data_IF_119382384227
#
_entry.id   IF_119382384227
#
_cell.length_a   1.000
_cell.length_b   1.000
_cell.length_c   1.000
_cell.angle_alpha   90.00
_cell.angle_beta   90.00
_cell.angle_gamma   90.00
#
_symmetry.space_group_name_H-M   'P 1'
#
loop_
_entity.id
_entity.type
_entity.pdbx_description
1 polymer ?
#
# COMPACT_ATOMS: atom_id res chain seq x y z
N UNK A 1 4.26 21.51 -11.93
CA UNK A 1 5.87 22.06 -11.10
C UNK A 1 5.42 21.55 -9.85
N UNK A 2 4.82 21.75 -8.58
CA UNK A 2 4.74 21.16 -7.22
C UNK A 2 4.43 19.26 -7.21
N UNK A 3 2.99 19.09 -8.06
CA UNK A 3 3.06 17.75 -8.41
C UNK A 3 4.23 16.64 -8.58
N UNK A 4 5.17 17.21 -9.51
CA UNK A 4 6.22 16.56 -10.09
C UNK A 4 7.45 16.42 -9.07
N UNK A 5 7.67 17.74 -8.08
CA UNK A 5 8.53 17.36 -7.31
C UNK A 5 8.07 16.82 -6.15
N UNK A 6 6.81 16.55 -5.46
CA UNK A 6 6.29 15.60 -4.45
C UNK A 6 6.36 13.93 -5.02
N UNK A 7 5.83 13.34 -6.14
CA UNK A 7 6.20 12.69 -6.66
C UNK A 7 7.56 11.74 -6.46
N UNK A 8 8.33 12.96 -6.81
CA UNK A 8 9.73 12.15 -6.91
C UNK A 8 10.49 12.67 -5.50
N UNK A 9 9.77 12.78 -4.05
CA UNK A 9 10.00 12.89 -2.45
C UNK A 9 10.72 13.74 -2.35
N UNK A 10 11.01 14.76 -3.56
CA UNK A 10 11.28 15.91 -2.97
C UNK A 10 10.79 17.02 -2.72
N UNK A 11 10.06 16.63 -1.70
CA UNK A 11 8.57 17.51 -1.13
C UNK A 11 9.01 18.87 -0.35
N UNK A 12 10.28 19.23 -0.11
CA UNK A 12 10.80 20.24 0.47
C UNK A 12 10.91 20.96 -0.96
N UNK A 13 11.16 20.91 -2.15
CA UNK A 13 11.39 21.90 -3.07
C UNK A 13 9.79 21.91 -3.28
N UNK A 14 8.67 21.15 -3.20
CA UNK A 14 7.53 21.44 -3.16
C UNK A 14 6.82 22.27 -2.62
N UNK A 15 7.28 22.43 -1.28
CA UNK A 15 6.45 23.55 -0.71
C UNK A 15 7.25 24.54 -0.79
N UNK A 16 8.51 24.89 -1.33
CA UNK A 16 9.30 26.08 -1.75
C UNK A 16 8.85 26.78 -2.79
N UNK A 17 8.19 25.70 -4.02
CA UNK A 17 7.51 26.30 -5.22
C UNK A 17 6.06 27.03 -4.38
N UNK A 18 5.06 25.91 -3.82
CA UNK A 18 4.09 26.63 -3.07
C UNK A 18 3.94 27.95 -2.13
N UNK A 19 4.69 27.56 -1.71
CA UNK A 19 5.27 29.40 -0.84
C UNK A 19 5.60 30.20 -1.97
N UNK A 20 6.11 30.00 -2.87
CA UNK A 20 6.47 31.06 -3.85
C UNK A 20 5.07 31.51 -4.50
N UNK A 21 4.45 30.72 -5.05
CA UNK A 21 2.90 30.76 -5.34
C UNK A 21 2.44 31.87 -4.67
N UNK A 22 1.98 31.21 -3.39
CA UNK A 22 1.56 31.98 -2.47
C UNK A 22 2.15 33.63 -2.73
N UNK A 23 3.61 34.10 -1.87
CA UNK A 23 4.01 35.28 -2.00
C UNK A 23 3.43 36.09 -3.63
N UNK A 24 3.64 35.22 -4.78
CA UNK A 24 3.18 36.00 -5.87
C UNK A 24 1.56 36.04 -5.87
N UNK A 25 0.84 35.89 -5.30
CA UNK A 25 -0.62 35.92 -5.09
C UNK A 25 -1.12 34.90 -6.10
N UNK A 26 -0.39 34.36 -6.37
CA UNK A 26 -1.41 32.84 -7.39
C UNK A 26 -2.40 31.94 -7.01
N UNK A 27 -3.25 31.67 -7.49
CA UNK A 27 -4.26 30.94 -7.01
C UNK A 27 -4.16 29.64 -7.17
N UNK A 28 -3.82 28.97 -5.86
CA UNK A 28 -4.06 27.66 -5.82
C UNK A 28 -4.88 27.05 -6.08
N UNK A 29 -4.87 26.04 -7.20
CA UNK A 29 -6.45 25.01 -7.25
C UNK A 29 -6.08 23.60 -6.43
N UNK A 30 -7.17 22.85 -7.03
CA UNK A 30 -7.45 21.47 -6.66
C UNK A 30 -5.93 20.93 -6.73
N UNK A 31 -5.32 20.60 -7.68
CA UNK A 31 -4.59 19.58 -8.26
C UNK A 31 -2.83 20.22 -7.64
N UNK A 32 -2.61 21.32 -7.18
CA UNK A 32 -1.98 22.62 -6.02
C UNK A 32 -2.03 21.56 -4.72
N UNK A 33 -3.12 21.54 -4.58
CA UNK A 33 -3.33 20.93 -2.48
C UNK A 33 -2.85 19.72 -2.61
N UNK A 34 -3.33 18.99 -3.75
CA UNK A 34 -3.20 17.43 -3.93
C UNK A 34 -1.49 17.39 -3.78
N UNK A 35 -0.82 18.22 -4.46
CA UNK A 35 0.65 18.17 -4.53
C UNK A 35 1.13 18.80 -3.26
N UNK A 36 0.60 19.42 -2.78
CA UNK A 36 1.22 20.10 -1.41
C UNK A 36 1.11 18.84 -0.08
N UNK A 37 -0.15 18.44 -0.03
CA UNK A 37 -0.54 16.86 0.94
C UNK A 37 0.57 15.90 0.63
N UNK A 38 0.61 15.71 -0.88
CA UNK A 38 1.77 14.68 -1.13
C UNK A 38 2.89 14.95 -0.23
N UNK A 39 3.55 16.06 -0.77
CA UNK A 39 4.98 16.30 -0.25
C UNK A 39 4.81 16.62 1.15
N UNK A 40 4.05 16.47 1.91
CA UNK A 40 3.89 16.50 3.40
C UNK A 40 3.78 15.37 3.63
N UNK A 41 3.46 14.35 3.11
CA UNK A 41 3.26 12.85 3.24
C UNK A 41 4.63 12.33 3.20
N UNK A 42 5.29 12.78 2.14
CA UNK A 42 6.98 12.38 1.82
C UNK A 42 7.95 12.75 2.90
N UNK A 43 7.39 14.16 3.35
CA UNK A 43 8.58 14.67 4.61
C UNK A 43 8.01 14.43 6.15
N UNK A 44 7.19 13.30 6.23
CA UNK A 44 7.13 13.84 7.58
C UNK A 44 6.75 14.71 8.60
N UNK A 45 5.93 15.96 7.47
CA UNK A 45 5.65 16.97 8.50
C UNK A 45 4.23 16.69 8.52
N UNK A 46 4.05 15.92 9.63
CA UNK A 46 2.77 15.34 10.08
C UNK A 46 2.24 15.87 11.31
N UNK A 47 2.65 17.20 12.12
CA UNK A 47 1.96 16.97 13.34
C UNK A 47 0.83 18.04 13.12
N UNK A 48 0.72 19.41 12.06
CA UNK A 48 0.16 20.20 11.94
C UNK A 48 -0.19 21.06 10.28
N UNK A 49 1.31 20.85 9.58
CA UNK A 49 0.72 21.66 8.42
C UNK A 49 -0.17 20.55 7.30
N UNK A 50 -0.32 19.58 7.27
CA UNK A 50 -1.48 18.70 6.27
C UNK A 50 -2.83 19.08 6.53
N UNK A 51 -2.89 19.35 7.93
CA UNK A 51 -4.56 19.54 8.56
C UNK A 51 -5.03 20.62 8.07
N UNK A 52 -3.96 21.61 8.11
CA UNK A 52 -4.03 23.21 8.33
C UNK A 52 -4.07 23.07 6.38
N UNK A 53 -3.53 22.58 5.64
CA UNK A 53 -3.80 23.02 4.23
C UNK A 53 -5.31 22.38 4.15
N UNK A 54 -5.44 21.16 4.32
CA UNK A 54 -6.78 20.72 4.04
C UNK A 54 -7.85 21.44 4.65
N UNK A 55 -7.56 22.17 5.96
CA UNK A 55 -9.33 22.06 6.81
C UNK A 55 -9.17 23.43 6.17
N UNK A 56 -8.17 24.28 6.62
CA UNK A 56 -7.91 25.95 6.49
C UNK A 56 -7.31 26.28 5.44
N UNK A 57 -6.13 25.95 4.78
CA UNK A 57 -5.99 26.91 3.40
C UNK A 57 -6.70 26.33 2.35
N UNK A 58 -6.88 24.95 2.21
CA UNK A 58 -8.20 24.73 1.01
C UNK A 58 -9.04 26.02 1.17
N UNK A 59 -9.48 25.95 2.19
CA UNK A 59 -11.13 26.79 2.38
C UNK A 59 -10.74 28.52 2.18
N UNK A 60 -9.87 28.66 2.90
CA UNK A 60 -9.28 30.25 2.47
C UNK A 60 -9.52 30.55 1.31
N UNK A 61 -8.28 29.55 0.21
CA UNK A 61 -8.64 29.59 -0.79
C UNK A 61 -9.66 29.28 -2.21
N UNK A 62 -10.44 28.73 -1.21
CA UNK A 62 -12.18 28.62 -2.16
C UNK A 62 -11.91 27.11 -2.76
N UNK A 63 -11.02 26.51 -2.50
CA UNK A 63 -11.16 24.98 -2.94
C UNK A 63 -11.65 24.09 -2.12
N UNK A 64 -12.99 22.92 -2.66
CA UNK A 64 -12.87 22.44 -1.81
C UNK A 64 -12.55 20.89 -1.76
N UNK A 65 -12.19 19.97 -0.38
CA UNK A 65 -11.23 18.91 -0.64
C UNK A 65 -12.57 17.79 -0.79
N UNK A 66 -11.63 17.15 -1.95
CA UNK A 66 -12.14 15.74 -2.71
C UNK A 66 -11.44 14.78 -2.31
N UNK A 67 -11.65 13.40 -2.59
CA UNK A 67 -11.42 12.20 -2.67
C UNK A 67 -9.76 12.37 -2.50
N UNK A 68 -9.59 12.71 -3.19
CA UNK A 68 -7.75 12.22 -3.48
C UNK A 68 -6.84 13.34 -2.77
N UNK A 69 -7.35 14.64 -1.65
CA UNK A 69 -6.85 14.99 -0.96
C UNK A 69 -6.99 14.21 0.30
N UNK A 70 -8.24 13.48 0.49
CA UNK A 70 -8.23 12.55 1.95
C UNK A 70 -7.63 11.51 1.84
N UNK A 71 -7.17 11.11 0.44
CA UNK A 71 -6.03 9.99 0.41
C UNK A 71 -4.98 10.03 1.02
N UNK A 72 -4.25 11.51 0.26
CA UNK A 72 -3.11 12.48 1.15
C UNK A 72 -3.00 12.03 2.35
N UNK A 73 -3.96 12.63 3.39
CA UNK A 73 -3.81 12.40 4.31
C UNK A 73 -3.70 11.18 5.17
N UNK A 74 -5.03 10.09 4.62
CA UNK A 74 -4.38 8.84 5.03
C UNK A 74 -3.11 8.55 5.25
N UNK A 75 -2.56 8.72 3.60
CA UNK A 75 -1.15 7.98 3.61
C UNK A 75 -0.05 9.19 5.25
N UNK A 76 -0.23 10.21 5.04
CA UNK A 76 -0.01 10.94 5.87
C UNK A 76 0.42 10.20 7.55
N UNK A 77 -1.08 9.87 7.61
CA UNK A 77 -0.86 9.40 9.04
C UNK A 77 -0.57 8.08 9.19
N UNK A 78 -0.77 7.16 7.77
CA UNK A 78 -0.20 5.99 8.25
C UNK A 78 1.20 5.85 8.24
N UNK A 79 2.19 6.74 7.55
CA UNK A 79 3.04 7.05 7.56
C UNK A 79 4.10 7.23 9.09
N UNK A 80 3.12 7.79 9.68
CA UNK A 80 3.23 8.69 11.02
C UNK A 80 3.38 7.30 12.45
N UNK A 81 1.90 6.40 12.23
CA UNK A 81 1.59 5.06 12.80
C UNK A 81 2.45 4.11 12.60
N UNK A 82 3.00 3.87 11.51
CA UNK A 82 4.08 2.78 11.17
C UNK A 82 5.82 3.56 11.71
N UNK A 83 5.87 4.70 11.77
CA UNK A 83 7.47 5.52 12.72
C UNK A 83 6.99 4.84 14.32
N UNK A 84 5.75 5.23 14.44
CA UNK A 84 5.48 4.87 16.28
C UNK A 84 5.43 3.58 16.29
N UNK A 85 5.05 2.35 15.60
CA UNK A 85 5.07 1.31 15.83
C UNK A 85 6.42 1.13 15.75
N UNK A 86 7.40 1.05 14.88
CA UNK A 86 8.40 0.83 14.37
C UNK A 86 9.51 1.15 15.43
N UNK A 87 9.18 1.95 16.30
CA UNK A 87 9.98 2.90 17.51
C UNK A 87 9.70 2.00 18.92
N UNK A 88 8.27 1.14 18.82
CA UNK A 88 8.01 0.55 19.87
C UNK A 88 8.36 -0.91 19.47
N UNK A 89 8.40 -1.47 18.48
CA UNK A 89 8.74 -3.15 18.47
C UNK A 89 9.02 -2.98 16.75
N UNK A 90 10.67 -2.61 16.91
CA UNK A 90 11.20 -2.70 15.41
C UNK A 90 10.73 -3.95 14.57
N UNK A 91 10.96 -4.66 15.14
CA UNK A 91 10.63 -6.38 13.75
C UNK A 91 9.00 -6.35 14.16
N UNK A 92 7.99 -5.76 14.14
CA UNK A 92 6.71 -6.23 13.63
C UNK A 92 6.59 -6.14 12.07
N UNK A 93 6.73 -7.97 12.36
CA UNK A 93 5.60 -7.93 10.80
C UNK A 93 4.65 -7.40 10.15
N UNK A 94 4.09 -7.09 11.17
CA UNK A 94 2.17 -6.67 10.57
C UNK A 94 2.65 -5.49 10.06
N UNK A 95 3.38 -4.45 10.41
CA UNK A 95 3.49 -3.03 10.43
C UNK A 95 4.68 -2.92 9.06
N UNK A 96 5.71 -3.71 8.47
CA UNK A 96 5.93 -4.20 7.32
C UNK A 96 5.00 -4.46 5.57
N UNK A 97 4.44 -5.11 6.65
CA UNK A 97 3.46 -6.07 5.45
C UNK A 97 2.41 -4.94 4.48
N UNK A 98 1.70 -4.11 6.27
CA UNK A 98 0.79 -3.01 5.59
C UNK A 98 1.54 -1.80 5.21
N UNK A 99 2.80 -1.39 5.58
CA UNK A 99 3.56 -0.50 4.61
C UNK A 99 4.02 -1.05 3.23
N UNK A 100 4.15 -2.32 2.79
CA UNK A 100 4.46 -2.93 1.80
C UNK A 100 3.00 -2.46 0.94
N UNK A 101 1.97 -3.22 1.30
CA UNK A 101 0.22 -2.77 0.59
C UNK A 101 0.07 -1.63 0.75
N UNK A 102 0.78 -0.26 1.25
CA UNK A 102 0.50 0.87 0.99
C UNK A 102 0.83 1.34 -0.17
N UNK A 103 2.21 1.34 -0.42
CA UNK A 103 3.23 1.55 -1.01
C UNK A 103 2.29 0.59 -2.62
N UNK A 104 1.95 -0.19 -2.28
CA UNK A 104 1.91 -1.00 -3.97
C UNK A 104 0.46 -0.59 -4.15
N UNK A 105 -0.97 -0.17 -3.00
CA UNK A 105 -2.11 1.06 -3.59
C UNK A 105 -1.78 2.00 -3.79
N UNK A 106 -0.39 2.81 -3.55
CA UNK A 106 0.14 3.74 -4.16
C UNK A 106 0.71 4.38 -5.28
N UNK A 107 1.28 2.55 -5.67
CA UNK A 107 1.89 2.55 -7.14
C UNK A 107 3.08 2.85 -6.88
N UNK A 108 3.79 2.47 -5.66
CA UNK A 108 5.24 3.25 -5.32
C UNK A 108 6.35 2.21 -5.52
N UNK A 109 6.40 1.34 -6.46
CA UNK A 109 7.16 0.41 -6.41
C UNK A 109 9.01 0.22 -5.67
N UNK A 110 9.59 1.49 -5.40
CA UNK A 110 10.61 1.97 -4.95
C UNK A 110 10.32 1.80 -3.39
N UNK A 111 9.29 2.32 -2.87
CA UNK A 111 8.71 2.15 -1.63
C UNK A 111 9.06 0.70 -1.23
N UNK A 112 8.12 -0.19 -2.24
CA UNK A 112 7.91 -1.63 -1.92
C UNK A 112 9.29 -2.02 -1.97
N UNK A 113 10.35 -2.13 -3.01
CA UNK A 113 11.37 -2.54 -2.69
C UNK A 113 12.41 -2.41 -1.42
N UNK A 114 12.36 -0.91 -1.44
CA UNK A 114 13.02 -0.50 0.50
C UNK A 114 12.59 -1.55 1.04
N UNK A 115 10.74 -1.57 1.32
CA UNK A 115 10.29 -2.16 2.71
C UNK A 115 10.95 -3.54 2.57
N UNK A 116 11.00 -4.47 1.14
CA UNK A 116 11.70 -6.22 1.24
C UNK A 116 12.80 -5.83 1.34
N UNK A 117 13.20 -4.66 0.85
CA UNK A 117 15.28 -4.97 1.19
C UNK A 117 15.47 -4.51 2.65
N UNK A 118 14.73 -4.34 3.38
CA UNK A 118 14.90 -3.61 5.09
C UNK A 118 14.16 -4.64 5.36
N UNK A 119 13.05 -5.30 5.21
CA UNK A 119 12.67 -7.25 5.63
C UNK A 119 13.84 -7.92 5.65
N UNK A 120 14.18 -7.99 4.37
CA UNK A 120 15.17 -8.64 4.39
C UNK A 120 16.61 -9.01 4.86
N UNK A 121 16.93 -7.39 5.34
CA UNK A 121 18.04 -7.02 6.24
C UNK A 121 18.03 -7.14 7.64
N UNK A 122 17.14 -7.74 7.96
CA UNK A 122 16.29 -7.60 9.34
C UNK A 122 16.23 -8.96 9.97
N UNK A 123 16.27 -9.82 9.03
CA UNK A 123 15.65 -11.33 8.59
C UNK A 123 13.69 -11.45 9.26
N UNK A 124 13.41 -10.25 9.10
CA UNK A 124 12.01 -10.06 9.49
C UNK A 124 10.96 -11.00 8.29
N UNK A 125 10.32 -11.91 8.48
CA UNK A 125 9.68 -12.83 7.60
C UNK A 125 8.40 -12.62 7.73
N UNK A 126 7.41 -12.52 6.80
CA UNK A 126 6.05 -12.84 6.95
C UNK A 126 5.71 -14.23 7.30
N UNK A 127 4.97 -14.66 8.45
CA UNK A 127 4.01 -15.81 8.46
C UNK A 127 3.30 -16.26 7.10
N UNK A 128 3.35 -17.34 6.35
CA UNK A 128 2.75 -17.83 5.72
C UNK A 128 1.27 -18.15 6.46
N UNK A 129 0.26 -18.28 5.21
CA UNK A 129 -1.06 -18.48 5.58
C UNK A 129 -0.96 -19.98 5.59
N UNK A 130 -1.91 -20.36 6.92
CA UNK A 130 -2.29 -21.76 6.92
C UNK A 130 -3.55 -22.14 7.07
N UNK A 131 -3.64 -23.35 6.65
CA UNK A 131 -5.41 -23.41 6.56
C UNK A 131 -4.91 -25.22 6.67
N UNK A 132 -6.10 -26.07 7.25
CA UNK A 132 -6.07 -26.94 7.63
C UNK A 132 -7.53 -27.38 7.87
N UNK A 133 -7.19 -29.09 7.26
CA UNK A 133 -9.16 -30.60 7.27
C UNK A 133 -8.52 -31.13 8.33
N UNK A 134 -9.56 -31.66 8.86
CA UNK A 134 -9.91 -32.90 9.48
C UNK A 134 -10.41 -33.92 8.91
N UNK A 135 -9.28 -34.96 8.15
CA UNK A 135 -10.40 -35.90 7.78
C UNK A 135 -10.26 -37.52 8.52
N UNK A 136 -11.31 -37.97 8.62
CA UNK A 136 -10.75 -39.22 9.08
C UNK A 136 -9.89 -39.64 10.08
N UNK A 137 -10.23 -38.39 11.50
CA UNK A 137 -8.98 -38.18 12.28
C UNK A 137 -7.62 -38.06 11.40
N UNK A 138 -7.20 -38.00 10.81
CA UNK A 138 -6.11 -37.44 10.29
C UNK A 138 -6.01 -35.78 9.68
N UNK A 139 -4.96 -34.63 10.41
CA UNK A 139 -5.06 -33.25 10.31
C UNK A 139 -4.39 -33.05 9.16
N UNK A 140 -4.67 -32.83 8.16
CA UNK A 140 -4.41 -32.07 6.41
C UNK A 140 -4.02 -31.00 6.70
N UNK A 141 -2.70 -29.87 6.25
CA UNK A 141 -2.13 -28.72 6.57
C UNK A 141 -1.97 -28.30 5.15
N UNK A 142 -2.02 -27.22 4.76
CA UNK A 142 -1.91 -26.37 3.26
C UNK A 142 -0.95 -25.24 4.20
N UNK A 143 -0.37 -24.92 3.92
CA UNK A 143 0.42 -23.91 4.17
C UNK A 143 0.52 -22.85 2.39
N UNK A 144 0.53 -21.98 2.51
CA UNK A 144 0.29 -21.23 1.64
C UNK A 144 1.68 -20.96 0.74
N UNK A 145 1.38 -21.23 -0.67
CA UNK A 145 2.95 -21.69 -1.76
C UNK A 145 3.29 -22.45 -1.55
N UNK A 146 3.19 -23.51 -0.80
CA UNK A 146 3.86 -24.76 -0.36
C UNK A 146 2.91 -26.30 -1.61
N UNK A 147 4.05 -27.25 -1.82
CA UNK A 147 3.32 -28.39 -2.56
C UNK A 147 3.65 -29.28 -1.56
N UNK A 148 3.94 -29.22 -0.42
CA UNK A 148 4.58 -30.32 0.95
C UNK A 148 3.38 -31.42 0.99
N UNK A 149 2.11 -30.95 0.93
CA UNK A 149 1.27 -32.18 1.09
C UNK A 149 1.71 -33.18 -0.07
N UNK A 150 1.31 -34.25 0.97
CA UNK A 150 1.43 -35.94 -0.19
C UNK A 150 0.64 -36.35 -1.06
N UNK A 151 -0.83 -35.56 -0.91
CA UNK A 151 -1.70 -35.82 -2.04
C UNK A 151 -1.40 -34.35 -2.50
N UNK A 152 -0.96 -33.50 -2.62
CA UNK A 152 -0.64 -31.86 -3.43
C UNK A 152 -1.43 -32.23 -5.08
N UNK A 153 -0.43 -33.21 -5.57
CA UNK A 153 -0.52 -33.71 -7.17
C UNK A 153 -2.66 -33.84 -7.16
N UNK A 154 -3.13 -34.70 -6.86
CA UNK A 154 -4.38 -35.41 -7.04
C UNK A 154 -5.37 -34.07 -6.32
N UNK A 155 -4.78 -33.41 -5.52
CA UNK A 155 -5.90 -32.25 -4.72
C UNK A 155 -5.65 -31.04 -6.16
N UNK A 156 -5.14 -31.20 -6.29
CA UNK A 156 -4.76 -30.25 -7.97
C UNK A 156 -5.10 -30.48 -9.06
N UNK A 157 -4.80 -31.96 -9.52
CA UNK A 157 -5.88 -32.81 -10.44
C UNK A 157 -7.05 -32.20 -10.15
N UNK A 158 -7.87 -33.01 -8.84
CA UNK A 158 -8.92 -32.39 -8.60
C UNK A 158 -9.56 -31.31 -8.59
N UNK A 159 -8.85 -30.50 -8.16
CA UNK A 159 -9.07 -29.00 -8.21
C UNK A 159 -8.97 -28.52 -10.02
N UNK A 160 -8.43 -28.94 -10.75
CA UNK A 160 -8.56 -28.72 -11.99
C UNK A 160 -9.85 -29.19 -13.10
N UNK A 161 -9.88 -30.72 -12.27
CA UNK A 161 -11.70 -30.97 -12.94
C UNK A 161 -12.59 -29.98 -12.92
N UNK A 162 -12.49 -30.09 -11.10
CA UNK A 162 -14.03 -29.07 -10.93
C UNK A 162 -14.19 -28.01 -11.83
N UNK A 163 -12.60 -27.10 -12.02
CA UNK A 163 -13.31 -25.75 -12.07
C UNK A 163 -13.67 -25.70 -13.60
N UNK A 164 -12.72 -26.94 -14.63
CA UNK A 164 -13.18 -27.44 -15.44
C UNK A 164 -14.98 -27.13 -15.80
N UNK A 165 -15.80 -28.09 -14.84
CA UNK A 165 -16.87 -28.55 -14.82
C UNK A 165 -17.83 -27.27 -14.73
N UNK A 166 -17.26 -26.26 -13.43
CA UNK A 166 -18.14 -24.87 -13.09
C UNK A 166 -18.05 -23.70 -13.79
N UNK A 167 -16.99 -24.19 -14.88
CA UNK A 167 -16.71 -23.10 -16.15
C UNK A 167 -17.79 -23.40 -17.21
N UNK A 168 -18.32 -24.72 -17.39
CA UNK A 168 -19.53 -25.07 -18.11
C UNK A 168 -20.74 -24.63 -17.77
N UNK A 169 -20.64 -24.45 -16.55
CA UNK A 169 -21.86 -24.44 -15.74
C UNK A 169 -22.33 -22.42 -15.93
N UNK A 170 -21.41 -21.73 -16.39
CA UNK A 170 -21.27 -20.24 -16.80
C UNK A 170 -20.85 -19.44 -15.62
N UNK A 171 -19.66 -20.43 -14.43
CA UNK A 171 -18.45 -19.51 -14.04
C UNK A 171 -17.77 -18.31 -14.54
N UNK A 172 -17.62 -17.46 -14.51
CA UNK A 172 -16.51 -16.29 -14.70
C UNK A 172 -15.81 -16.11 -13.39
N UNK A 173 -14.67 -16.26 -13.46
CA UNK A 173 -13.44 -15.76 -12.41
C UNK A 173 -13.43 -14.63 -12.14
N UNK A 174 -13.38 -13.99 -10.80
CA UNK A 174 -13.47 -12.58 -11.01
C UNK A 174 -11.55 -12.66 -10.39
N UNK A 175 -10.61 -12.18 -11.57
CA UNK A 175 -9.60 -11.97 -11.89
C UNK A 175 -8.86 -10.39 -11.41
N UNK A 176 -10.01 -9.71 -11.32
CA UNK A 176 -9.79 -8.20 -11.12
C UNK A 176 -8.99 -8.10 -9.50
N UNK A 177 -9.85 -8.96 -8.69
CA UNK A 177 -9.30 -8.59 -7.00
C UNK A 177 -8.42 -9.18 -6.73
N UNK A 178 -7.94 -10.93 -7.57
CA UNK A 178 -6.84 -11.48 -7.49
C UNK A 178 -5.35 -11.30 -7.59
N UNK A 179 -5.13 -10.00 -8.83
CA UNK A 179 -4.11 -9.22 -9.39
C UNK A 179 -3.15 -8.67 -8.53
N UNK A 180 -4.11 -8.22 -8.18
CA UNK A 180 -3.67 -6.94 -6.87
C UNK A 180 -2.61 -7.44 -5.78
N UNK A 181 -3.13 -8.60 -5.87
CA UNK A 181 -1.89 -10.09 -4.62
C UNK A 181 -1.16 -10.66 -5.30
N UNK A 182 -0.75 -10.78 -6.34
CA UNK A 182 -0.18 -11.56 -7.26
C UNK A 182 1.11 -10.52 -7.97
N UNK A 183 1.12 -8.93 -7.80
CA UNK A 183 2.23 -9.04 -8.43
C UNK A 183 3.84 -9.12 -7.81
N UNK A 184 4.33 -9.94 -8.45
CA UNK A 184 5.79 -9.83 -8.12
C UNK A 184 6.28 -10.83 -6.81
N UNK A 185 6.40 -12.09 -6.87
CA UNK A 185 7.17 -12.95 -6.44
C UNK A 185 8.05 -14.13 -6.99
N UNK A 186 7.65 -13.59 -8.14
CA UNK A 186 8.76 -15.20 -9.56
C UNK A 186 9.61 -13.43 -10.07
N UNK A 187 10.44 -13.74 -9.23
CA UNK A 187 11.74 -13.97 -9.73
C UNK A 187 13.27 -13.73 -8.58
N UNK A 188 14.00 -15.13 -8.47
CA UNK A 188 15.02 -15.39 -7.78
C UNK A 188 15.30 -15.46 -6.51
#
# INVERSE_FOLDING_TARGET
MISGYSHHGLGRKALLVFYGMLATSEVPNYMTFIGVLSACAHLGLVDDDGFYYLNQLMKEKGVEPGLEHYTCIIGLLGKQVVEIILKLDPDDVGTYVMLSNMYTKARKWDGVANVRKFMRGREIKKEPGVSWIQVKNNTHVFVSEDKNHKESIQIHEKLAELLSQIKLLGYVPDIATALHDMDDEQNE
#
